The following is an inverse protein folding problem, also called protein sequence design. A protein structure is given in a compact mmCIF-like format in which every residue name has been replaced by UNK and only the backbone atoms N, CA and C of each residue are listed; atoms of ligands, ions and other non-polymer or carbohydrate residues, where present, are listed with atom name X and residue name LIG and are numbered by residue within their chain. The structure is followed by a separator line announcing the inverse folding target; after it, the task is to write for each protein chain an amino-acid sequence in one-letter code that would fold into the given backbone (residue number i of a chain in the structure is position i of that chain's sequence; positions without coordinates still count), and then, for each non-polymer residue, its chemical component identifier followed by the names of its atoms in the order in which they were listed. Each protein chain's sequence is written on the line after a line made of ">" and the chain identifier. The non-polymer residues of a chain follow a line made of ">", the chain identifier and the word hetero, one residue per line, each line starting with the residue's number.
data_IF_119788630089
#
_entry.id   IF_119788630089
#
_cell.length_a   1.000
_cell.length_b   1.000
_cell.length_c   1.000
_cell.angle_alpha   90.00
_cell.angle_beta   90.00
_cell.angle_gamma   90.00
#
_symmetry.space_group_name_H-M   'P 1'
#
loop_
_entity.id
_entity.type
_entity.pdbx_description
1 polymer ?
#
# COMPACT_ATOMS: atom_id res chain seq x y z
N UNK A 1 -8.97 -25.82 27.10
CA UNK A 1 -10.09 -24.28 27.04
C UNK A 1 -9.24 -24.02 25.59
N UNK A 2 -10.29 -23.80 24.86
CA UNK A 2 -9.69 -23.12 23.82
C UNK A 2 -8.70 -21.55 24.05
N UNK A 3 -7.53 -21.68 23.36
CA UNK A 3 -7.03 -20.12 23.95
C UNK A 3 -7.78 -18.88 23.39
N UNK A 4 -8.13 -18.14 24.26
CA UNK A 4 -8.91 -17.12 23.78
C UNK A 4 -7.57 -16.37 22.88
N UNK A 5 -8.77 -16.39 21.68
CA UNK A 5 -8.33 -16.11 20.18
C UNK A 5 -7.57 -14.60 20.35
N UNK A 6 -6.34 -14.32 20.01
CA UNK A 6 -5.66 -13.15 20.83
C UNK A 6 -6.48 -12.02 19.07
N UNK A 7 -6.83 -10.63 19.57
CA UNK A 7 -7.70 -9.44 18.98
C UNK A 7 -6.49 -9.31 17.88
N UNK A 8 -6.33 -9.00 16.75
CA UNK A 8 -5.39 -8.95 15.62
C UNK A 8 -5.13 -8.17 15.91
N UNK A 9 -3.68 -8.08 16.33
CA UNK A 9 -2.77 -6.04 17.03
C UNK A 9 -2.38 -5.60 15.41
N UNK A 10 -2.85 -4.00 15.54
CA UNK A 10 -2.48 -3.20 14.05
C UNK A 10 -1.71 -2.22 14.56
N UNK A 11 -0.60 -2.20 13.79
CA UNK A 11 -0.01 -0.73 13.69
C UNK A 11 -0.66 0.00 12.38
N UNK A 12 -1.05 1.50 12.83
CA UNK A 12 -1.25 1.91 11.64
C UNK A 12 0.00 3.52 11.37
N UNK A 13 0.03 3.51 9.96
CA UNK A 13 1.17 4.31 9.08
C UNK A 13 0.08 5.42 8.51
N UNK A 14 0.64 6.77 9.27
CA UNK A 14 -0.09 7.74 8.04
C UNK A 14 1.20 8.53 7.30
N UNK A 15 1.04 8.63 6.38
CA UNK A 15 2.43 9.60 5.82
C UNK A 15 1.84 11.32 5.05
N UNK A 16 2.60 12.25 5.66
CA UNK A 16 2.17 13.21 5.81
C UNK A 16 3.62 14.27 4.74
N UNK A 17 2.57 15.73 4.36
CA UNK A 17 3.51 16.59 4.27
C UNK A 17 2.74 17.65 3.50
N UNK A 18 3.36 18.75 4.31
CA UNK A 18 2.70 20.06 4.19
C UNK A 18 1.21 19.70 4.42
N UNK A 19 0.37 19.37 5.15
CA UNK A 19 -0.72 19.31 5.16
C UNK A 19 -1.47 19.07 6.63
N UNK A 20 -1.36 19.71 7.61
CA UNK A 20 -1.71 19.42 9.11
C UNK A 20 -2.78 20.13 9.12
N UNK A 21 -3.53 20.50 8.95
CA UNK A 21 -4.76 20.82 9.17
C UNK A 21 -6.04 19.09 8.60
N UNK A 22 -5.39 18.83 7.40
CA UNK A 22 -6.16 17.51 7.00
C UNK A 22 -5.42 15.72 8.04
N UNK A 23 -4.22 16.01 8.71
CA UNK A 23 -3.56 15.31 9.60
C UNK A 23 -4.16 15.57 10.90
N UNK A 24 -4.51 16.10 11.13
CA UNK A 24 -5.52 16.66 12.22
C UNK A 24 -6.44 15.85 12.30
N UNK A 25 -7.68 16.09 11.56
CA UNK A 25 -8.47 15.10 11.21
C UNK A 25 -8.47 13.61 10.78
N UNK A 26 -7.74 13.25 10.37
CA UNK A 26 -6.93 12.09 9.83
C UNK A 26 -6.20 11.42 11.50
N UNK A 27 -6.17 11.89 12.05
CA UNK A 27 -5.32 11.50 13.27
C UNK A 27 -6.75 11.30 14.60
N UNK A 28 -7.37 12.39 15.20
CA UNK A 28 -8.52 12.60 15.94
C UNK A 28 -8.66 11.45 15.07
N UNK A 29 -9.79 10.96 13.98
CA UNK A 29 -10.78 10.31 13.44
C UNK A 29 -9.62 8.21 13.86
N UNK A 30 -8.78 8.28 13.56
CA UNK A 30 -7.81 6.77 13.76
C UNK A 30 -7.68 6.78 15.21
N UNK A 31 -7.46 7.44 15.91
CA UNK A 31 -7.57 7.30 17.55
C UNK A 31 -8.99 7.55 18.26
N UNK A 32 -9.92 7.75 17.77
CA UNK A 32 -11.41 7.52 17.92
C UNK A 32 -11.55 6.14 17.80
N UNK A 33 -11.05 5.07 16.86
CA UNK A 33 -11.61 4.12 16.83
C UNK A 33 -11.63 2.61 17.56
N UNK A 34 -13.00 2.31 17.57
CA UNK A 34 -13.36 1.30 18.36
C UNK A 34 -13.07 -0.45 17.69
N UNK A 35 -12.58 -0.97 18.01
CA UNK A 35 -10.81 -0.95 18.90
C UNK A 35 -9.92 -0.13 18.53
N UNK A 36 -9.41 0.83 18.92
CA UNK A 36 -8.29 1.67 18.01
C UNK A 36 -7.03 1.31 18.40
N UNK A 37 -6.32 1.33 17.42
CA UNK A 37 -4.75 0.91 16.43
C UNK A 37 -3.90 0.85 18.17
N UNK A 38 -3.44 -0.44 18.27
CA UNK A 38 -2.06 -0.52 19.13
C UNK A 38 -0.93 -0.04 19.03
N UNK A 39 -0.69 0.61 17.73
CA UNK A 39 0.51 1.55 17.35
C UNK A 39 0.06 2.40 16.44
N UNK A 40 0.22 3.76 16.24
CA UNK A 40 0.05 5.01 14.96
C UNK A 40 1.49 5.52 15.21
N UNK A 41 1.87 5.44 13.35
CA UNK A 41 3.22 5.73 13.43
C UNK A 41 3.01 6.98 12.17
N UNK A 42 3.35 7.78 12.81
CA UNK A 42 3.51 9.22 11.62
C UNK A 42 4.77 9.58 11.21
N UNK A 43 4.69 9.47 9.50
CA UNK A 43 5.94 9.90 8.83
C UNK A 43 5.57 11.52 8.48
N UNK A 44 6.60 12.42 8.94
CA UNK A 44 6.45 13.90 8.79
C UNK A 44 7.81 13.62 7.28
N UNK A 45 7.08 13.75 6.17
CA UNK A 45 7.78 13.26 5.30
C UNK A 45 8.70 15.16 4.74
N UNK A 46 9.08 15.48 5.63
CA UNK A 46 9.79 17.22 5.87
C UNK A 46 9.16 18.16 5.00
N UNK A 47 8.25 18.49 6.33
CA UNK A 47 7.10 19.10 6.28
C UNK A 47 7.51 20.80 6.88
N UNK A 48 7.15 21.90 6.24
CA UNK A 48 7.41 23.16 6.57
C UNK A 48 6.55 23.98 6.91
N UNK A 49 5.66 23.64 7.06
CA UNK A 49 4.05 24.46 7.32
C UNK A 49 4.18 24.08 9.35
N UNK A 50 5.20 23.47 10.24
CA UNK A 50 5.07 23.43 11.19
C UNK A 50 4.21 22.09 11.63
N UNK A 51 3.93 20.95 10.60
CA UNK A 51 3.33 20.26 10.89
C UNK A 51 3.80 19.19 12.19
N UNK A 52 5.76 19.15 12.12
CA UNK A 52 6.17 18.31 13.26
C UNK A 52 5.64 18.67 14.69
N UNK A 53 5.93 19.91 14.76
CA UNK A 53 5.67 20.55 15.84
C UNK A 53 3.94 20.41 16.23
N UNK A 54 3.49 20.86 15.52
CA UNK A 54 2.16 20.61 16.23
C UNK A 54 1.93 19.20 16.42
N UNK A 55 2.27 17.99 15.66
CA UNK A 55 2.00 16.89 16.10
C UNK A 55 2.79 16.63 17.65
N UNK A 56 3.81 17.18 17.51
CA UNK A 56 4.51 16.77 18.92
C UNK A 56 3.89 17.79 20.41
N UNK A 57 3.26 18.76 19.85
CA UNK A 57 2.86 19.72 20.84
C UNK A 57 0.87 18.84 21.37
N UNK A 58 0.02 18.75 20.29
CA UNK A 58 -1.24 18.59 20.45
C UNK A 58 -1.17 16.78 20.66
N UNK A 59 -0.30 15.46 20.76
CA UNK A 59 -0.18 14.22 20.68
C UNK A 59 0.97 14.07 21.23
N UNK A 60 1.18 14.62 22.74
CA UNK A 60 2.63 14.15 23.41
C UNK A 60 2.11 12.85 23.74
N UNK A 61 3.69 12.43 23.44
CA UNK A 61 4.07 11.15 24.25
C UNK A 61 3.11 10.75 25.54
N UNK A 62 3.27 11.28 26.54
CA UNK A 62 2.12 10.89 28.08
C UNK A 62 1.14 11.01 27.90
N UNK A 63 0.63 11.52 26.81
CA UNK A 63 -1.57 11.49 26.59
C UNK A 63 -1.66 10.31 25.57
N UNK A 64 -0.90 10.30 24.62
CA UNK A 64 -0.46 9.18 23.55
C UNK A 64 0.46 8.03 23.53
N UNK A 65 1.16 6.89 24.15
CA UNK A 65 1.72 6.46 24.13
C UNK A 65 1.90 5.97 22.81
N UNK A 66 1.14 5.18 22.30
CA UNK A 66 0.60 4.43 21.39
C UNK A 66 1.18 5.30 19.86
N UNK A 67 1.79 6.73 20.16
CA UNK A 67 1.79 7.36 19.06
C UNK A 67 3.42 7.65 18.37
N UNK A 68 3.82 7.24 17.61
CA UNK A 68 5.09 7.81 17.20
C UNK A 68 5.47 8.74 16.45
N UNK A 69 5.80 9.54 15.96
CA UNK A 69 6.27 10.89 15.02
C UNK A 69 7.49 10.53 14.84
N UNK A 70 8.09 10.16 13.05
CA UNK A 70 9.11 10.20 12.23
C UNK A 70 9.28 11.22 11.59
N UNK A 71 10.68 12.48 11.97
CA UNK A 71 10.43 13.48 10.69
C UNK A 71 11.54 13.22 9.82
N UNK A 72 10.99 13.35 8.67
CA UNK A 72 12.58 13.12 7.71
C UNK A 72 13.00 14.27 7.72
N UNK A 73 14.58 14.58 6.66
CA UNK A 73 14.81 15.60 6.36
C UNK A 73 14.79 16.18 4.76
N UNK A 74 14.06 15.07 4.71
CA UNK A 74 14.02 15.53 2.94
C UNK A 74 12.74 14.86 2.17
N UNK A 75 12.02 15.13 1.31
CA UNK A 75 10.56 14.42 1.09
C UNK A 75 11.24 13.48 0.02
N UNK A 76 10.64 11.89 0.60
CA UNK A 76 11.03 10.54 -0.61
C UNK A 76 9.67 10.50 -0.82
N UNK A 77 8.69 11.25 -1.37
CA UNK A 77 7.37 11.10 -1.63
C UNK A 77 6.48 10.06 -0.78
N UNK A 78 5.30 9.62 -0.92
CA UNK A 78 4.66 8.58 -0.95
C UNK A 78 5.35 7.44 -0.51
N UNK A 79 6.20 7.15 -1.26
CA UNK A 79 6.90 5.82 -1.70
C UNK A 79 8.22 5.52 -0.63
N UNK A 80 8.17 6.50 -0.46
CA UNK A 80 9.83 6.41 0.64
C UNK A 80 8.87 6.59 2.07
N UNK A 81 8.07 7.41 2.31
CA UNK A 81 7.39 7.80 3.59
C UNK A 81 6.32 6.62 4.27
N UNK A 82 5.62 5.85 3.36
CA UNK A 82 5.53 4.61 3.88
C UNK A 82 6.31 3.41 4.03
N UNK A 83 7.34 3.65 3.04
CA UNK A 83 8.36 2.17 3.34
C UNK A 83 9.04 2.54 4.46
N UNK A 84 9.17 3.78 5.27
CA UNK A 84 9.86 4.44 6.12
C UNK A 84 8.76 4.07 7.79
N UNK A 85 7.76 3.99 7.76
CA UNK A 85 6.69 3.66 8.53
C UNK A 85 5.95 2.42 8.35
N UNK A 86 5.60 1.62 7.55
CA UNK A 86 6.10 -0.03 7.73
C UNK A 86 7.11 -0.43 8.01
N UNK A 87 8.19 0.20 7.80
CA UNK A 87 9.35 -0.22 8.60
C UNK A 87 9.54 -0.49 10.21
N UNK A 88 9.10 1.02 11.03
CA UNK A 88 9.10 1.27 11.96
C UNK A 88 8.04 0.59 12.46
N UNK A 89 7.05 0.10 12.24
CA UNK A 89 5.93 -0.48 12.50
C UNK A 89 6.42 -2.04 12.63
N UNK A 90 7.31 -2.44 12.45
CA UNK A 90 7.79 -3.90 12.17
C UNK A 90 8.89 -3.93 13.05
N UNK A 91 9.97 -2.86 14.11
CA UNK A 91 10.61 -2.80 14.18
C UNK A 91 10.69 -3.26 16.06
N UNK A 92 11.49 -4.56 16.31
CA UNK A 92 11.24 -5.13 17.58
C UNK A 92 10.86 -3.43 18.35
N UNK A 93 10.15 -4.19 19.59
CA UNK A 93 9.89 -3.33 20.52
C UNK A 93 9.68 -3.58 21.96
N UNK A 94 9.40 -2.84 22.83
CA UNK A 94 8.69 -3.78 24.08
C UNK A 94 7.22 -4.10 24.13
N UNK A 95 6.36 -3.12 22.62
CA UNK A 95 5.09 -4.05 22.26
C UNK A 95 5.35 -5.13 21.51
N UNK A 96 3.87 -6.00 21.18
CA UNK A 96 4.09 -7.18 20.68
C UNK A 96 4.09 -6.73 19.14
N UNK A 97 4.62 -7.44 18.61
CA UNK A 97 5.01 -7.10 16.89
C UNK A 97 3.36 -7.06 16.34
N UNK A 98 2.83 -6.24 15.42
CA UNK A 98 1.64 -6.52 14.53
C UNK A 98 1.55 -7.49 14.02
N UNK A 99 0.21 -8.28 13.79
CA UNK A 99 -0.21 -8.88 12.96
C UNK A 99 -0.43 -8.21 12.10
N UNK A 100 -1.25 -6.71 11.79
CA UNK A 100 -1.48 -6.42 10.23
C UNK A 100 -0.98 -4.85 10.57
N UNK A 101 -0.85 -4.34 9.68
CA UNK A 101 -0.45 -2.67 9.70
C UNK A 101 -1.52 -1.94 8.40
N UNK A 102 -2.16 -0.94 9.16
CA UNK A 102 -3.17 -0.19 8.50
C UNK A 102 -2.59 1.36 7.74
N UNK A 103 -2.35 1.40 6.58
CA UNK A 103 -1.82 2.58 6.00
C UNK A 103 -2.73 3.59 5.57
N UNK A 104 -2.43 4.67 5.31
CA UNK A 104 -3.58 5.55 5.12
C UNK A 104 -2.36 6.87 4.98
N UNK A 105 -3.51 7.91 3.70
CA UNK A 105 -2.56 9.02 3.56
C UNK A 105 -3.37 10.47 4.35
N UNK A 106 -2.29 11.18 4.80
CA UNK A 106 -2.72 11.92 5.46
C UNK A 106 -4.45 12.90 5.54
N UNK A 107 -4.94 12.90 4.09
CA UNK A 107 -6.34 13.81 3.86
C UNK A 107 -7.52 12.76 3.49
N UNK A 108 -6.86 11.40 4.26
CA UNK A 108 -7.88 10.76 4.99
C UNK A 108 -8.72 9.96 5.81
N UNK A 109 -10.14 10.07 6.34
CA UNK A 109 -10.65 10.44 7.77
C UNK A 109 -11.09 8.92 7.35
N UNK A 110 -11.17 8.00 8.41
CA UNK A 110 -11.95 7.08 8.54
C UNK A 110 -12.83 7.07 9.28
N UNK A 111 -14.13 6.85 8.89
CA UNK A 111 -15.34 6.61 9.10
C UNK A 111 -15.58 5.82 10.23
N UNK A 112 -16.40 6.00 11.56
CA UNK A 112 -16.16 4.64 12.93
C UNK A 112 -16.57 3.56 12.78
N UNK A 113 -15.99 2.62 12.77
CA UNK A 113 -15.52 1.18 12.88
C UNK A 113 -15.22 0.95 11.62
N UNK A 114 -14.24 1.61 10.64
CA UNK A 114 -13.56 1.60 9.75
C UNK A 114 -12.62 0.24 10.01
N UNK A 115 -11.60 0.22 10.93
CA UNK A 115 -10.62 -0.26 11.08
C UNK A 115 -11.72 -1.95 12.05
N UNK A 116 -12.27 -2.06 12.59
CA UNK A 116 -13.02 -2.95 13.26
C UNK A 116 -13.55 -3.49 11.84
N UNK A 117 -14.07 -3.61 11.11
CA UNK A 117 -14.65 -3.68 9.97
C UNK A 117 -13.55 -4.77 9.45
N UNK A 118 -12.19 -4.23 8.79
CA UNK A 118 -10.95 -4.75 8.08
C UNK A 118 -10.74 -5.84 8.96
N UNK A 119 -10.87 -5.34 10.67
CA UNK A 119 -10.28 -6.63 11.06
C UNK A 119 -11.16 -7.62 11.63
N UNK A 120 -12.33 -7.41 11.45
CA UNK A 120 -13.45 -8.70 11.18
C UNK A 120 -13.52 -9.15 9.86
N UNK A 121 -13.25 -8.94 9.12
CA UNK A 121 -12.73 -9.37 7.19
C UNK A 121 -11.89 -10.10 8.04
N UNK A 122 -10.48 -9.80 8.32
CA UNK A 122 -9.05 -10.70 8.09
C UNK A 122 -9.56 -11.73 8.93
N UNK A 123 -9.96 -11.96 10.31
CA UNK A 123 -10.48 -12.68 11.08
C UNK A 123 -11.38 -13.77 10.70
N UNK A 124 -12.68 -13.59 10.20
CA UNK A 124 -13.69 -14.20 9.74
C UNK A 124 -13.49 -14.83 8.27
N UNK A 125 -12.24 -14.33 7.85
CA UNK A 125 -11.75 -14.93 6.58
C UNK A 125 -11.46 -16.94 6.45
N UNK A 126 -12.19 -17.66 5.81
CA UNK A 126 -12.08 -18.65 5.55
C UNK A 126 -11.54 -18.97 4.33
N UNK A 127 -9.90 -19.59 3.82
CA UNK A 127 -9.94 -19.97 2.90
C UNK A 127 -10.47 -20.90 1.89
N UNK A 128 -11.07 -20.38 0.22
CA UNK A 128 -11.58 -21.94 -0.38
C UNK A 128 -10.56 -23.01 -0.68
N UNK A 129 -11.37 -24.43 -0.70
CA UNK A 129 -10.64 -25.38 -0.30
C UNK A 129 -9.45 -25.34 -1.57
N UNK A 130 -8.47 -25.52 -1.30
CA UNK A 130 -7.54 -25.48 -2.54
C UNK A 130 -7.15 -24.59 -2.76
N UNK A 131 -7.43 -23.17 -2.32
CA UNK A 131 -6.89 -21.69 -2.42
C UNK A 131 -5.27 -21.37 -1.32
N UNK A 132 -4.86 -20.22 -1.45
CA UNK A 132 -3.65 -20.37 -0.63
C UNK A 132 -4.19 -20.03 0.67
N UNK A 133 -3.19 -20.97 1.89
CA UNK A 133 -3.76 -20.57 2.99
C UNK A 133 -3.38 -19.35 3.65
N UNK A 134 -3.80 -19.21 4.90
CA UNK A 134 -4.24 -18.00 5.85
C UNK A 134 -5.26 -16.74 5.86
N UNK A 135 -5.15 -15.09 5.96
CA UNK A 135 -5.83 -14.79 5.95
C UNK A 135 -5.47 -13.70 4.63
N UNK A 136 -6.51 -12.91 4.60
CA UNK A 136 -6.22 -12.11 3.27
C UNK A 136 -4.54 -10.89 3.68
N UNK A 137 -4.07 -10.77 2.41
CA UNK A 137 -2.90 -10.36 2.64
C UNK A 137 -2.39 -8.85 2.87
N UNK A 138 -4.02 -8.58 1.46
CA UNK A 138 -4.73 -7.15 1.75
C UNK A 138 -6.07 -7.04 1.93
N UNK A 139 -6.57 -5.76 2.55
CA UNK A 139 -8.27 -5.96 2.66
C UNK A 139 -7.99 -4.40 2.52
N UNK A 140 -8.85 -3.64 1.50
CA UNK A 140 -8.81 -2.24 1.26
C UNK A 140 -10.06 -1.50 1.42
N UNK A 141 -10.20 -0.40 2.34
CA UNK A 141 -11.55 0.49 2.38
C UNK A 141 -12.04 0.77 1.41
N UNK A 142 -13.75 0.86 1.82
CA UNK A 142 -14.36 1.39 0.69
C UNK A 142 -14.07 3.40 0.71
N UNK A 143 -13.34 3.85 -0.42
CA UNK A 143 -12.98 5.19 -0.30
C UNK A 143 -14.20 6.01 -1.26
N UNK A 144 -14.64 6.94 -0.22
CA UNK A 144 -15.55 8.11 -0.51
C UNK A 144 -14.73 9.39 -0.64
N UNK A 145 -15.28 10.42 -1.79
CA UNK A 145 -15.56 11.57 -1.31
C UNK A 145 -16.26 12.23 -0.38
N UNK A 146 -15.99 13.15 0.05
CA UNK A 146 -15.86 14.47 0.75
C UNK A 146 -17.61 14.86 1.01
N UNK A 147 -18.18 14.18 -0.25
CA UNK A 147 -19.57 14.17 -0.44
C UNK A 147 -20.49 12.53 -0.16
N UNK A 148 -19.66 11.58 0.30
CA UNK A 148 -20.14 10.46 -0.16
C UNK A 148 -20.51 9.47 -1.28
N UNK A 149 -19.76 10.18 -2.35
CA UNK A 149 -19.60 9.59 -3.38
C UNK A 149 -18.59 8.80 -3.66
N UNK A 150 -18.46 7.24 -4.37
CA UNK A 150 -17.26 6.40 -4.58
C UNK A 150 -15.84 7.34 -5.45
N UNK A 151 -14.78 7.27 -4.50
CA UNK A 151 -13.74 8.50 -5.18
C UNK A 151 -13.39 7.51 -6.77
N UNK A 152 -13.22 7.73 -7.58
CA UNK A 152 -13.24 7.17 -9.06
C UNK A 152 -11.40 6.61 -8.83
N UNK A 153 -10.64 7.57 -8.41
CA UNK A 153 -9.28 7.00 -8.50
C UNK A 153 -8.75 5.84 -7.37
N UNK A 154 -9.93 5.64 -6.22
CA UNK A 154 -9.30 4.89 -5.08
C UNK A 154 -10.42 3.81 -5.11
N UNK A 155 -10.95 3.76 -6.20
CA UNK A 155 -12.03 2.58 -6.25
C UNK A 155 -11.33 1.15 -6.43
N UNK A 156 -10.85 -0.08 -5.55
CA UNK A 156 -10.19 -1.13 -6.07
C UNK A 156 -10.83 -1.83 -7.08
N UNK A 157 -9.75 -2.14 -7.65
CA UNK A 157 -10.30 -3.06 -9.29
C UNK A 157 -10.59 -4.51 -8.38
N UNK A 158 -11.96 -4.61 -9.05
CA UNK A 158 -12.28 -6.24 -8.70
C UNK A 158 -10.95 -7.78 -9.38
N UNK A 159 -10.87 -8.38 -8.82
CA UNK A 159 -9.82 -9.18 -9.17
C UNK A 159 -10.42 -9.92 -10.65
N UNK A 160 -9.76 -9.87 -12.25
CA UNK A 160 -10.00 -10.61 -13.17
C UNK A 160 -9.81 -12.18 -12.86
N UNK A 161 -11.33 -12.93 -13.46
CA UNK A 161 -10.60 -13.86 -13.01
C UNK A 161 -10.75 -14.73 -11.90
N UNK A 162 -11.32 -13.99 -10.87
CA UNK A 162 -11.26 -14.19 -9.76
C UNK A 162 -12.41 -16.17 -9.84
N UNK A 163 -12.09 -16.83 -9.17
CA UNK A 163 -13.11 -18.13 -8.87
C UNK A 163 -14.44 -18.04 -8.42
N UNK A 164 -15.35 -18.54 -8.72
CA UNK A 164 -16.58 -18.69 -7.65
C UNK A 164 -16.08 -19.32 -6.25
N UNK A 165 -15.25 -20.17 -5.74
CA UNK A 165 -14.46 -20.14 -4.91
C UNK A 165 -14.14 -19.09 -3.84
N UNK A 166 -12.98 -18.33 -4.58
CA UNK A 166 -12.38 -17.06 -4.11
C UNK A 166 -13.58 -16.16 -3.98
N UNK A 167 -14.79 -16.07 -4.90
CA UNK A 167 -15.49 -15.03 -4.39
C UNK A 167 -16.80 -15.14 -3.86
N UNK A 168 -17.09 -16.62 -3.32
CA UNK A 168 -17.79 -17.29 -1.99
C UNK A 168 -17.51 -16.84 -0.96
N UNK A 169 -15.93 -17.30 -0.64
CA UNK A 169 -14.76 -17.02 0.63
C UNK A 169 -15.08 -15.53 0.68
N UNK A 170 -15.01 -14.48 -0.07
CA UNK A 170 -15.45 -13.03 -0.26
C UNK A 170 -16.52 -12.63 0.44
N UNK A 171 -17.29 -13.49 -0.08
CA UNK A 171 -18.74 -12.73 0.02
C UNK A 171 -19.21 -13.53 1.47
N UNK A 172 -18.57 -14.39 1.48
CA UNK A 172 -18.77 -14.63 3.21
C UNK A 172 -18.58 -13.98 4.47
N UNK A 173 -17.65 -12.83 3.92
CA UNK A 173 -17.17 -11.67 4.99
C UNK A 173 -17.50 -10.29 4.81
N UNK A 174 -18.30 -10.59 3.58
CA UNK A 174 -19.09 -8.92 3.28
C UNK A 174 -18.19 -8.49 2.26
N UNK A 175 -17.28 -8.92 1.34
CA UNK A 175 -16.31 -8.46 1.04
C UNK A 175 -15.95 -8.85 -1.00
N UNK A 176 -15.56 -8.44 -1.51
CA UNK A 176 -14.81 -8.37 -3.44
C UNK A 176 -13.31 -8.61 -3.31
N UNK A 177 -13.29 -9.44 -3.63
CA UNK A 177 -11.54 -9.90 -4.12
C UNK A 177 -10.84 -9.24 -5.47
N UNK A 178 -9.37 -8.56 -5.42
CA UNK A 178 -9.27 -7.76 -5.63
C UNK A 178 -8.13 -7.55 -6.26
N UNK A 179 -7.20 -7.53 -6.88
CA UNK A 179 -5.66 -7.64 -7.70
C UNK A 179 -4.85 -6.63 -7.17
N UNK A 180 -4.98 -5.22 -6.59
CA UNK A 180 -4.32 -4.03 -6.47
C UNK A 180 -5.52 -3.05 -5.70
N UNK A 181 -5.05 -2.11 -4.50
CA UNK A 181 -5.38 -1.50 -3.78
C UNK A 181 -4.24 -0.34 -3.77
N UNK A 182 -5.20 1.28 -3.66
CA UNK A 182 -4.46 1.89 -3.19
C UNK A 182 -3.92 2.51 -1.80
N UNK A 183 -2.78 2.99 -1.03
CA UNK A 183 -2.44 3.23 -0.09
C UNK A 183 -3.11 3.83 0.70
N UNK A 184 -4.88 4.92 0.23
CA UNK A 184 -5.17 5.79 0.68
C UNK A 184 -6.25 5.15 2.01
N UNK A 185 -6.28 3.82 1.85
CA UNK A 185 -6.72 3.09 3.53
C UNK A 185 -6.48 1.74 2.93
N UNK A 186 -5.50 0.90 3.40
CA UNK A 186 -5.35 -0.51 3.16
C UNK A 186 -4.70 -1.62 4.17
N UNK A 187 -5.59 -1.99 4.93
CA UNK A 187 -4.89 -2.85 5.52
C UNK A 187 -3.93 -4.15 5.14
N UNK A 188 -2.54 -4.68 5.53
CA UNK A 188 -1.58 -5.03 4.85
C UNK A 188 -1.07 -6.23 6.32
N UNK A 189 -1.05 -7.57 5.78
CA UNK A 189 -0.78 -8.24 6.32
C UNK A 189 1.01 -8.21 6.66
N UNK A 190 1.62 -8.14 7.86
CA UNK A 190 2.55 -8.03 8.42
C UNK A 190 3.90 -9.40 8.17
N UNK A 191 3.00 -10.37 8.58
CA UNK A 191 3.88 -11.65 7.79
C UNK A 191 4.38 -11.35 6.22
N UNK A 192 3.42 -10.94 6.13
CA UNK A 192 3.66 -10.85 3.84
C UNK A 192 4.38 -10.08 4.00
N UNK A 193 4.56 -8.92 4.44
CA UNK A 193 5.38 -7.86 4.49
C UNK A 193 6.85 -8.21 4.51
N UNK A 194 7.30 -8.65 5.82
CA UNK A 194 8.69 -9.46 6.13
C UNK A 194 9.15 -10.55 4.81
N UNK A 195 7.96 -11.00 3.96
CA UNK A 195 8.03 -12.23 2.91
C UNK A 195 8.66 -11.41 1.91
N UNK A 196 8.12 -10.02 1.63
CA UNK A 196 7.87 -9.56 0.46
C UNK A 196 9.23 -7.82 0.37
N UNK A 197 9.18 -7.59 1.54
CA UNK A 197 10.12 -6.65 2.01
C UNK A 197 9.25 -5.13 1.37
N UNK A 198 9.79 -4.39 1.42
CA UNK A 198 9.35 -2.81 1.55
C UNK A 198 8.91 -2.09 0.04
N UNK A 199 7.99 -1.74 0.35
CA UNK A 199 7.80 -0.44 -0.79
C UNK A 199 8.93 -0.03 -1.87
N UNK A 200 9.06 0.20 -2.94
CA UNK A 200 10.63 0.62 -3.39
C UNK A 200 10.64 2.04 -3.02
N UNK A 201 11.41 3.11 -2.55
CA UNK A 201 11.02 4.02 -2.14
C UNK A 201 11.58 5.20 -3.30
N UNK A 202 12.41 4.57 -4.05
CA UNK A 202 12.85 5.50 -5.45
C UNK A 202 11.39 6.12 -6.25
N UNK A 203 10.18 5.50 -5.99
CA UNK A 203 9.44 5.46 -7.35
C UNK A 203 8.95 7.04 -6.58
N UNK A 204 9.15 7.46 -5.52
CA UNK A 204 8.64 8.86 -5.01
C UNK A 204 7.14 8.98 -4.93
N UNK A 205 6.64 8.82 -5.88
CA UNK A 205 5.17 9.37 -6.32
C UNK A 205 4.37 8.32 -7.55
N UNK A 206 3.17 8.15 -7.20
CA UNK A 206 2.60 7.10 -8.45
C UNK A 206 2.81 5.61 -8.71
N UNK A 207 2.36 4.95 -8.71
CA UNK A 207 2.66 3.29 -8.65
C UNK A 207 3.19 2.74 -7.75
N UNK A 208 3.68 3.36 -7.03
CA UNK A 208 4.17 2.38 -5.66
C UNK A 208 3.31 1.61 -5.24
N UNK A 209 1.80 2.63 -4.68
CA UNK A 209 0.54 1.76 -3.91
C UNK A 209 0.46 0.18 -5.45
N UNK A 210 0.59 0.53 -6.57
CA UNK A 210 0.08 -0.35 -7.62
C UNK A 210 1.31 -1.76 -7.56
N UNK A 211 2.18 -0.92 -7.25
CA UNK A 211 3.16 -1.63 -7.76
C UNK A 211 3.36 -2.97 -5.99
N UNK A 212 3.52 -2.26 -5.11
CA UNK A 212 3.53 -2.82 -3.87
C UNK A 212 2.50 -3.92 -3.31
N UNK A 213 1.11 -2.78 -3.88
CA UNK A 213 0.01 -3.87 -3.30
C UNK A 213 0.00 -5.43 -4.32
N UNK A 214 0.45 -5.02 -5.48
CA UNK A 214 -0.08 -6.19 -6.27
C UNK A 214 1.16 -7.65 -5.76
N UNK A 215 2.50 -7.20 -5.26
CA UNK A 215 3.55 -7.73 -5.03
C UNK A 215 2.95 -8.44 -3.86
N UNK A 216 2.59 -7.63 -2.67
CA UNK A 216 2.18 -8.55 -1.44
C UNK A 216 0.65 -9.61 -2.18
N UNK A 217 -0.07 -8.96 -3.08
CA UNK A 217 -1.20 -10.12 -3.27
C UNK A 217 -0.87 -11.08 -4.22
N UNK A 218 0.22 -11.21 -4.95
CA UNK A 218 1.11 -12.26 -5.84
C UNK A 218 0.97 -13.80 -5.10
N UNK A 219 0.36 -14.44 -5.35
CA UNK A 219 -0.27 -15.75 -5.17
C UNK A 219 -1.11 -16.09 -3.77
N UNK A 220 -1.66 -14.91 -3.79
CA UNK A 220 -2.16 -14.53 -2.63
C UNK A 220 -3.69 -14.36 -2.45
N UNK A 221 -4.60 -14.17 -1.24
CA UNK A 221 -5.37 -13.39 -1.64
C UNK A 221 -5.72 -12.08 -1.06
N UNK A 222 -6.65 -10.78 -1.48
CA UNK A 222 -6.76 -9.74 -1.66
C UNK A 222 -8.32 -9.27 -1.57
N UNK A 223 -9.00 -8.59 -0.54
CA UNK A 223 -10.32 -7.94 -0.81
C UNK A 223 -10.36 -6.61 -0.63
N UNK A 224 -11.41 -5.88 -0.92
CA UNK A 224 -12.32 -4.87 -1.02
C UNK A 224 -13.30 -4.98 0.06
N UNK A 225 -13.60 -4.44 1.43
CA UNK A 225 -14.20 -4.34 2.35
C UNK A 225 -15.52 -3.31 2.51
N UNK A 226 -16.84 -2.98 1.76
CA UNK A 226 -17.48 -1.93 1.69
C UNK A 226 -18.07 -1.59 3.10
N UNK A 227 -17.80 -2.28 4.11
CA UNK A 227 -18.57 -2.34 5.44
C UNK A 227 -17.40 -0.78 6.28
N UNK A 228 -16.09 -1.36 5.41
CA UNK A 228 -14.75 -0.44 5.90
C UNK A 228 -14.99 1.20 4.96
N UNK A 229 -15.43 2.06 6.16
CA UNK A 229 -15.20 3.21 4.69
C UNK A 229 -14.58 4.54 5.42
N UNK A 230 -13.71 5.12 4.16
CA UNK A 230 -12.92 6.43 4.93
C UNK A 230 -13.32 7.40 3.67
N UNK A 231 -13.07 8.78 4.15
CA UNK A 231 -13.32 10.16 3.18
C UNK A 231 -12.14 10.36 2.75
N UNK A 232 -11.97 10.85 1.59
CA UNK A 232 -10.15 11.48 0.76
C UNK A 232 -10.64 12.48 0.61
N UNK A 233 -10.51 13.44 0.64
CA UNK A 233 -10.06 14.59 1.24
C UNK A 233 -9.72 15.33 -0.25
N UNK A 234 -9.54 14.77 -1.25
CA UNK A 234 -8.95 15.52 -2.18
C UNK A 234 -9.55 17.04 -2.87
N UNK A 235 -8.90 17.80 -3.05
CA UNK A 235 -9.22 19.30 -4.08
C UNK A 235 -10.43 19.17 -4.56
N UNK A 236 -10.12 18.14 -5.53
CA UNK A 236 -11.37 18.07 -6.52
C UNK A 236 -11.86 16.88 -6.52
N UNK A 237 -12.72 16.73 -7.06
CA UNK A 237 -13.55 15.13 -7.33
C UNK A 237 -13.21 14.66 -9.27
N UNK A 238 -12.35 13.61 -8.91
CA UNK A 238 -11.77 13.29 -10.15
C UNK A 238 -10.91 12.13 -10.74
N UNK A 239 -10.92 11.74 -11.63
CA UNK A 239 -10.57 10.04 -11.89
C UNK A 239 -9.04 10.58 -12.35
N UNK A 240 -8.58 9.21 -12.50
CA UNK A 240 -6.74 9.66 -13.23
C UNK A 240 -6.76 9.93 -14.60
N UNK A 241 -7.69 10.64 -15.10
CA UNK A 241 -7.90 11.45 -16.44
C UNK A 241 -7.76 12.51 -16.01
N UNK A 242 -7.15 13.52 -15.24
CA UNK A 242 -6.59 14.47 -14.97
C UNK A 242 -5.48 14.95 -15.81
N UNK A 243 -4.93 16.02 -16.03
CA UNK A 243 -3.77 16.25 -16.94
C UNK A 243 -2.76 16.46 -15.65
N UNK A 244 -1.95 15.36 -16.09
CA UNK A 244 -0.60 15.07 -14.71
C UNK A 244 0.55 16.32 -15.11
N UNK A 245 0.70 16.32 -16.32
CA UNK A 245 1.42 17.72 -16.14
C UNK A 245 3.32 17.20 -16.08
N UNK A 246 4.25 17.71 -14.77
CA UNK A 246 5.10 17.12 -15.49
C UNK A 246 5.65 15.82 -14.34
N UNK A 247 4.07 15.49 -13.44
CA UNK A 247 4.36 14.23 -12.41
C UNK A 247 3.92 13.22 -13.50
N UNK A 248 3.57 13.10 -14.69
CA UNK A 248 3.65 12.27 -15.90
C UNK A 248 5.10 11.49 -16.25
N UNK A 249 6.11 12.24 -15.60
CA UNK A 249 7.70 11.50 -15.52
C UNK A 249 7.31 10.30 -14.52
N UNK A 250 7.06 10.65 -13.36
CA UNK A 250 7.04 9.52 -12.52
C UNK A 250 6.04 8.02 -13.35
N UNK A 251 4.87 8.92 -13.89
CA UNK A 251 4.21 7.37 -14.16
C UNK A 251 4.69 6.70 -14.96
N UNK A 252 5.33 7.14 -15.69
CA UNK A 252 6.32 6.55 -17.11
C UNK A 252 7.09 5.93 -16.65
N UNK A 253 7.91 6.35 -15.92
CA UNK A 253 9.47 6.11 -15.26
C UNK A 253 8.71 4.41 -14.44
N UNK A 254 8.04 4.76 -12.98
CA UNK A 254 7.20 3.64 -12.21
C UNK A 254 6.62 2.74 -13.04
N UNK A 255 6.00 3.11 -14.47
CA UNK A 255 5.37 1.60 -14.66
C UNK A 255 6.19 1.09 -15.65
N UNK A 256 7.70 1.77 -16.02
CA UNK A 256 8.45 0.88 -16.83
C UNK A 256 9.07 -0.04 -15.84
N UNK A 257 9.67 0.26 -14.72
CA UNK A 257 10.27 -0.24 -13.31
C UNK A 257 9.66 -1.38 -13.04
N UNK A 258 7.80 -1.16 -13.28
CA UNK A 258 7.14 -1.83 -12.36
C UNK A 258 6.90 -3.16 -13.39
N UNK A 259 7.26 -3.09 -14.97
CA UNK A 259 7.22 -4.14 -15.80
C UNK A 259 7.96 -4.70 -16.23
N UNK A 260 9.27 -4.28 -15.95
CA UNK A 260 10.77 -4.40 -16.70
C UNK A 260 11.30 -5.52 -15.11
N UNK A 261 11.08 -4.47 -14.10
CA UNK A 261 12.10 -5.21 -13.09
C UNK A 261 11.33 -6.07 -11.74
N UNK A 262 10.25 -5.50 -11.78
CA UNK A 262 9.26 -5.71 -10.61
C UNK A 262 8.59 -7.22 -10.30
N UNK A 263 8.78 -8.11 -9.47
CA UNK A 263 7.92 -9.37 -9.51
C UNK A 263 6.63 -9.68 -9.21
N UNK A 264 6.01 -8.61 -9.01
CA UNK A 264 4.46 -7.41 -8.51
C UNK A 264 3.53 -8.61 -9.77
N UNK A 265 3.91 -8.71 -10.94
CA UNK A 265 3.06 -9.43 -11.76
C UNK A 265 3.53 -10.13 -12.93
N UNK A 266 2.27 -10.92 -12.90
CA UNK A 266 3.07 -12.37 -13.69
C UNK A 266 2.84 -12.21 -15.27
N UNK A 267 3.89 -12.99 -15.97
CA UNK A 267 4.02 -12.28 -17.98
C UNK A 267 2.35 -11.68 -18.45
N UNK A 268 1.99 -12.63 -18.56
CA UNK A 268 0.46 -12.34 -18.79
C UNK A 268 0.32 -11.05 -18.47
N UNK A 269 0.03 -11.23 -16.95
CA UNK A 269 -0.24 -9.57 -16.46
C UNK A 269 0.31 -8.25 -16.87
N UNK A 270 1.59 -8.63 -17.11
CA UNK A 270 2.69 -7.74 -17.44
C UNK A 270 1.59 -7.00 -19.04
N UNK A 271 1.77 -8.00 -19.82
CA UNK A 271 1.39 -7.97 -20.90
C UNK A 271 0.57 -6.57 -20.96
N UNK A 272 -1.01 -7.53 -20.34
CA UNK A 272 -2.11 -6.57 -20.73
C UNK A 272 -2.13 -5.33 -19.80
N UNK A 273 -1.55 -5.51 -18.34
CA UNK A 273 -1.24 -3.54 -17.76
C UNK A 273 -0.40 -2.54 -18.92
N UNK A 274 0.70 -3.28 -19.59
CA UNK A 274 1.78 -2.70 -20.34
C UNK A 274 0.54 -1.93 -21.79
N UNK A 275 -0.26 -3.03 -21.95
CA UNK A 275 -1.10 -2.53 -23.55
C UNK A 275 -1.86 -1.38 -23.20
N UNK A 276 -2.83 -1.31 -22.35
CA UNK A 276 -3.72 -0.75 -21.36
C UNK A 276 -3.15 1.04 -20.87
N UNK A 277 -2.01 0.63 -20.63
CA UNK A 277 -1.09 1.65 -19.99
C UNK A 277 -0.61 2.70 -21.39
N UNK A 278 -0.05 1.63 -22.17
CA UNK A 278 0.04 2.38 -23.24
C UNK A 278 -0.75 3.41 -24.23
N UNK A 279 -1.90 2.77 -24.25
CA UNK A 279 -2.99 3.48 -24.26
C UNK A 279 -3.86 4.07 -23.65
N UNK A 280 -3.55 4.24 -22.62
CA UNK A 280 -3.74 5.29 -21.40
C UNK A 280 -3.15 6.48 -21.78
N UNK A 281 -1.81 6.39 -21.66
CA UNK A 281 -0.56 7.41 -22.08
C UNK A 281 -1.07 8.14 -23.39
N UNK A 282 -1.06 7.27 -24.90
CA UNK A 282 -1.25 8.26 -25.89
C UNK A 282 -2.79 8.94 -25.71
N UNK A 283 -3.91 8.22 -25.06
CA UNK A 283 -5.01 8.89 -24.78
C UNK A 283 -4.66 10.00 -23.99
N UNK A 284 -4.29 10.22 -22.90
CA UNK A 284 -3.89 11.46 -21.98
C UNK A 284 -3.01 12.74 -22.89
N UNK A 285 -2.18 12.39 -23.54
CA UNK A 285 -1.02 13.17 -24.42
C UNK A 285 -2.15 13.93 -25.49
N UNK A 286 -2.92 13.20 -25.75
CA UNK A 286 -3.68 13.77 -26.39
C UNK A 286 -4.79 14.40 -26.54
N UNK A 287 -5.19 14.40 -24.99
CA UNK A 287 -6.22 15.65 -24.35
C UNK A 287 -5.91 16.51 -23.83
N UNK A 288 -4.03 16.64 -23.51
CA UNK A 288 -3.80 16.92 -22.68
C UNK A 288 -3.42 18.56 -23.31
N UNK A 289 -3.88 19.63 -22.70
CA UNK A 289 -3.02 21.27 -23.52
C UNK A 289 -1.95 21.38 -23.10
N UNK A 290 -0.93 20.86 -22.49
CA UNK A 290 0.39 20.77 -22.81
C UNK A 290 1.30 19.19 -23.22
N UNK A 291 0.95 19.27 -24.21
CA UNK A 291 1.79 18.05 -24.88
C UNK A 291 2.97 17.77 -24.98
N UNK A 292 3.90 19.08 -24.81
CA UNK A 292 5.01 19.08 -25.16
C UNK A 292 5.69 18.91 -24.18
N UNK A 293 4.88 18.90 -22.37
CA UNK A 293 5.61 19.01 -21.14
C UNK A 293 5.27 16.97 -21.32
N UNK A 294 4.52 16.79 -21.68
CA UNK A 294 4.15 15.24 -21.36
C UNK A 294 5.05 14.34 -22.22
N UNK A 295 4.89 14.85 -23.60
CA UNK A 295 6.04 14.31 -24.29
C UNK A 295 7.12 14.01 -23.75
N UNK A 296 8.11 14.96 -23.20
CA UNK A 296 9.10 14.88 -22.69
C UNK A 296 9.10 14.28 -21.43
N UNK A 297 8.34 13.79 -20.48
CA UNK A 297 7.84 13.25 -19.35
C UNK A 297 7.96 12.12 -19.68
N UNK A 298 7.29 11.52 -20.89
CA UNK A 298 7.68 10.16 -21.29
C UNK A 298 9.06 10.15 -21.73
N UNK A 299 9.92 10.97 -22.63
CA UNK A 299 10.66 10.35 -23.14
C UNK A 299 11.97 10.30 -21.90
N UNK A 300 11.74 10.76 -20.81
CA UNK A 300 12.90 10.85 -19.19
C UNK A 300 12.47 9.85 -18.68
N UNK A 301 11.02 9.27 -18.53
CA UNK A 301 10.66 8.60 -17.95
C UNK A 301 10.93 6.80 -18.31
N UNK A 302 10.78 7.05 -19.56
CA UNK A 302 10.91 5.41 -20.58
C UNK A 302 12.71 5.63 -20.13
N UNK A 303 13.56 6.56 -20.33
CA UNK A 303 15.20 6.57 -20.55
C UNK A 303 15.70 6.03 -19.18
N UNK A 304 14.82 6.95 -18.01
CA UNK A 304 15.40 6.06 -16.63
C UNK A 304 14.94 5.07 -16.46
N UNK A 305 13.55 4.87 -16.77
CA UNK A 305 12.35 3.73 -16.23
C UNK A 305 13.28 2.17 -17.38
N UNK A 306 13.65 2.73 -18.02
CA UNK A 306 14.73 1.43 -19.25
C UNK A 306 16.32 1.28 -18.95
N UNK A 307 16.68 2.40 -18.58
CA UNK A 307 18.21 2.57 -18.24
C UNK A 307 18.86 2.35 -17.27
N UNK A 308 18.33 1.90 -16.05
CA UNK A 308 18.77 1.32 -14.41
C UNK A 308 17.32 0.63 -13.70
N UNK A 309 18.21 0.18 -12.79
CA UNK A 309 16.93 -0.03 -11.74
C UNK A 309 16.59 1.11 -10.74
N UNK A 310 15.41 1.08 -9.81
CA UNK A 310 15.33 2.02 -8.99
C UNK A 310 16.33 1.65 -7.82
N UNK A 311 16.77 2.91 -7.41
CA UNK A 311 17.81 2.88 -6.13
C UNK A 311 17.30 2.24 -5.04
N UNK A 312 18.23 1.58 -4.50
CA UNK A 312 17.47 0.91 -2.91
C UNK A 312 16.69 1.57 -1.98
N UNK A 313 15.29 1.17 -1.57
CA UNK A 313 15.08 1.86 -0.07
C UNK A 313 15.73 2.43 0.85
N UNK A 314 16.88 1.21 0.97
CA UNK A 314 17.74 2.00 1.88
C UNK A 314 18.65 3.07 1.89
N UNK A 315 19.30 3.08 0.54
CA UNK A 315 20.17 4.07 -0.31
C UNK A 315 18.84 5.39 0.11
N UNK A 316 17.80 5.52 -0.09
CA UNK A 316 16.68 6.31 -0.21
C UNK A 316 16.36 6.86 0.66
N UNK A 317 16.13 6.18 1.93
CA UNK A 317 15.73 6.16 3.20
C UNK A 317 17.16 6.82 3.95
N UNK A 318 18.26 6.21 3.94
CA UNK A 318 19.53 7.20 4.60
C UNK A 318 19.68 8.75 4.23
N UNK A 319 19.44 8.55 3.33
CA UNK A 319 19.54 10.84 2.72
C UNK A 319 18.88 11.23 3.31
N UNK A 320 17.46 10.42 3.92
CA UNK A 320 16.00 11.33 4.46
C UNK A 320 16.03 11.09 5.68
N UNK A 321 16.62 10.64 6.32
CA UNK A 321 16.20 10.45 7.91
C UNK A 321 18.01 10.84 8.98
N UNK A 322 17.54 11.78 9.73
CA UNK A 322 18.87 12.29 10.45
C UNK A 322 19.34 11.14 12.05
N UNK A 323 18.27 10.07 12.04
CA UNK A 323 18.29 9.16 12.91
C UNK A 323 19.05 8.20 12.28
N UNK A 324 18.79 7.08 13.36
CA UNK A 324 19.69 5.71 12.88
C UNK A 324 17.93 4.94 12.10
N UNK A 325 18.36 3.97 10.79
CA UNK A 325 17.39 4.03 10.33
C UNK A 325 16.68 1.99 10.78
N UNK A 326 15.49 2.07 11.41
CA UNK A 326 14.75 0.64 11.53
C UNK A 326 15.68 -0.57 10.99
N UNK A 327 15.73 -1.04 11.55
CA UNK A 327 16.42 -2.76 11.55
C UNK A 327 15.74 -3.32 10.30
N UNK A 328 14.60 -3.52 10.32
CA UNK A 328 13.65 -3.59 9.06
C UNK A 328 14.38 -3.30 7.58
N UNK A 329 14.42 -1.77 7.73
CA UNK A 329 15.25 -1.78 6.60
C UNK A 329 16.19 -2.16 5.81
N UNK A 330 17.00 -2.13 6.87
CA UNK A 330 18.61 -2.92 6.37
C UNK A 330 18.35 -4.51 6.10
N UNK A 331 17.48 -5.01 6.64
CA UNK A 331 17.49 -6.41 6.67
C UNK A 331 15.98 -7.23 5.89
N UNK A 332 15.16 -6.50 5.27
CA UNK A 332 14.18 -6.51 4.40
C UNK A 332 14.64 -7.08 2.79
N UNK A 333 13.99 -7.91 2.61
CA UNK A 333 14.41 -8.56 1.12
C UNK A 333 14.06 -7.45 0.52
N UNK A 334 15.01 -6.98 -0.87
CA UNK A 334 14.96 -6.80 -2.12
C UNK A 334 13.56 -7.05 -3.02
N UNK A 335 13.17 -6.07 -3.95
CA UNK A 335 12.14 -6.54 -4.71
C UNK A 335 12.17 -7.93 -5.74
N UNK A 336 13.06 -8.11 -5.64
CA UNK A 336 13.75 -9.41 -6.51
C UNK A 336 13.74 -10.43 -5.74
N UNK A 337 13.78 -10.26 -4.21
CA UNK A 337 14.30 -11.59 -3.43
C UNK A 337 13.17 -12.85 -2.73
N UNK A 338 11.98 -12.73 -3.44
CA UNK A 338 11.34 -14.23 -3.62
C UNK A 338 11.66 -14.91 -4.52
N UNK A 339 12.15 -15.99 -4.11
CA UNK A 339 12.89 -17.23 -4.89
C UNK A 339 11.53 -17.72 -5.62
N UNK A 340 11.20 -17.74 -6.56
CA UNK A 340 10.28 -18.31 -7.18
C UNK A 340 10.46 -20.18 -7.14
N UNK A 341 10.64 -20.69 -6.32
CA UNK A 341 10.04 -22.59 -5.92
C UNK A 341 8.93 -22.00 -7.05
N UNK A 342 8.83 -22.81 -8.27
CA UNK A 342 7.93 -23.96 -8.81
C UNK A 342 7.65 -25.04 -7.87
N UNK A 343 6.09 -24.84 -7.40
CA UNK A 343 5.26 -26.35 -6.99
C UNK A 343 5.88 -27.29 -7.59
N UNK A 344 6.69 -27.76 -7.44
CA UNK A 344 7.09 -29.68 -8.18
C UNK A 344 6.44 -30.11 -7.64
N UNK A 345 5.22 -30.37 -8.83
CA UNK A 345 4.30 -32.03 -8.35
C UNK A 345 4.53 -32.83 -9.15
N UNK A 346 5.70 -33.36 -8.55
CA UNK A 346 6.37 -34.58 -8.84
C UNK A 346 5.27 -35.62 -8.73
N UNK A 347 4.83 -35.87 -9.68
CA UNK A 347 3.99 -37.36 -10.28
C UNK A 347 4.76 -38.39 -10.06
N UNK A 348 4.66 -38.73 -9.08
CA UNK A 348 5.20 -40.43 -8.84
C UNK A 348 4.69 -41.49 -9.88
N UNK A 349 5.27 -41.72 -10.65
CA UNK A 349 5.38 -43.09 -11.17
C UNK A 349 5.48 -44.09 -10.83
N UNK A 350 4.39 -45.11 -10.08
CA UNK A 350 4.70 -46.11 -9.95
C UNK A 350 4.71 -46.99 -10.91
N UNK A 351 6.09 -47.46 -10.98
CA UNK A 351 6.67 -48.76 -11.86
C UNK A 351 5.72 -50.19 -11.54
N UNK A 352 4.65 -50.92 -11.83
CA UNK A 352 4.00 -52.11 -11.67
C UNK A 352 4.93 -52.67 -12.03
N UNK A 353 5.72 -53.99 -11.22
CA UNK A 353 6.47 -54.98 -11.48
C UNK A 353 5.46 -56.00 -11.82
N UNK A 354 4.92 -56.53 -12.60
CA UNK A 354 4.46 -58.05 -13.36
C UNK A 354 2.93 -57.67 -13.14
#
# INVERSE_FOLDING_TARGET
>A
MPSASSRTSVATVVVTWNRRDLLEQSLDAILSQEPAPDRVIVVDNASTDGTSEFVAEHYPAHRFPTLQLITCTQNTGGAGGFALGIAAALEPGPDPEPDAIWLMDDDTIPQPGALAALVAAREGYAAEPGGPPGPPVVIASRVEWIDGRAHPMNTPRVKPGATPGERGAALAVGCEPVRTASFVSILIDAARVREVGLPVADFFLWNDDFEYSARLIRGRRALTCPASVVRHHTKAFGGTDVDPGPRFYYEVRNKAWTFTRSPALGSSEKALYAGSTVRRWARTIARSKDRATLLRGLAQGLRHGLGGPPRTTVEVLTEAVAEPLPGFVRAAPGPGGATDEPADGTLGATEGSR
#
